data_IF_065120995406
#
_entry.id   IF_065120995406
#
_cell.length_a   1.000
_cell.length_b   1.000
_cell.length_c   1.000
_cell.angle_alpha   90.00
_cell.angle_beta   90.00
_cell.angle_gamma   90.00
#
_symmetry.space_group_name_H-M   'P 1'
#
loop_
_entity.id
_entity.type
_entity.pdbx_description
1 polymer ?
#
# COMPACT_ATOMS: atom_id res chain seq x y z
N UNK A 1 -16.73 14.26 21.08
CA UNK A 1 -16.05 15.63 21.03
C UNK A 1 -15.49 16.10 19.16
N UNK A 2 -16.44 17.24 18.88
CA UNK A 2 -16.54 17.48 17.29
C UNK A 2 -15.63 18.99 17.56
N UNK A 3 -14.37 18.47 17.03
CA UNK A 3 -13.05 20.09 16.45
C UNK A 3 -13.62 20.36 15.10
N UNK A 4 -14.50 21.47 14.97
CA UNK A 4 -13.92 22.49 13.69
C UNK A 4 -12.84 23.31 13.62
N UNK A 5 -12.82 23.68 12.39
CA UNK A 5 -11.49 24.37 12.33
C UNK A 5 -12.04 24.80 11.32
N UNK A 6 -11.75 26.85 11.71
CA UNK A 6 -12.07 27.70 10.53
C UNK A 6 -11.08 28.24 9.42
N UNK A 7 -11.15 28.50 8.89
CA UNK A 7 -10.32 29.44 7.70
C UNK A 7 -10.44 30.87 8.03
N UNK A 8 -11.01 31.45 8.41
CA UNK A 8 -11.07 33.24 9.22
C UNK A 8 -10.27 33.33 10.57
N UNK A 9 -9.47 34.19 10.34
CA UNK A 9 -8.49 34.33 11.69
C UNK A 9 -9.60 34.81 13.09
N UNK A 10 -10.83 35.39 12.62
CA UNK A 10 -11.67 35.35 13.79
C UNK A 10 -12.01 34.54 15.04
N UNK A 11 -12.31 33.53 14.65
CA UNK A 11 -12.62 32.17 15.46
C UNK A 11 -12.10 31.04 15.62
N UNK A 12 -10.65 31.25 16.16
CA UNK A 12 -9.46 30.68 16.41
C UNK A 12 -9.53 29.99 18.19
N UNK A 13 -10.88 29.38 17.98
CA UNK A 13 -11.23 28.97 19.42
C UNK A 13 -10.54 27.56 19.43
N UNK A 14 -9.38 27.27 20.24
CA UNK A 14 -8.58 25.83 20.03
C UNK A 14 -7.85 26.26 20.94
N UNK A 15 -8.64 25.69 22.36
CA UNK A 15 -8.02 24.75 23.07
C UNK A 15 -7.70 25.68 24.74
N UNK A 16 -9.10 25.66 25.13
CA UNK A 16 -8.90 25.71 27.22
C UNK A 16 -9.69 25.28 27.59
N UNK A 17 -9.30 23.49 27.12
CA UNK A 17 -9.94 22.16 28.32
C UNK A 17 -9.35 21.52 27.93
N UNK A 18 -7.59 21.64 28.11
CA UNK A 18 -6.71 20.26 28.49
C UNK A 18 -5.83 20.65 28.54
N UNK A 19 -5.54 20.95 30.32
CA UNK A 19 -4.61 21.91 30.81
C UNK A 19 -2.81 21.26 30.57
N UNK A 20 -2.55 21.90 29.24
CA UNK A 20 -1.07 22.27 28.78
C UNK A 20 -0.56 23.42 28.64
N UNK A 21 0.00 24.00 29.89
CA UNK A 21 0.72 25.06 30.01
C UNK A 21 1.81 24.85 29.82
N UNK A 22 2.72 23.68 29.38
CA UNK A 22 4.16 23.85 29.17
C UNK A 22 4.19 23.83 27.60
N UNK A 23 3.46 24.03 26.54
CA UNK A 23 3.76 23.83 25.04
C UNK A 23 4.06 25.17 24.58
N UNK A 24 3.41 25.96 24.98
CA UNK A 24 2.97 27.34 24.41
C UNK A 24 4.28 27.86 24.10
N UNK A 25 5.76 27.91 25.44
CA UNK A 25 6.97 28.85 25.25
C UNK A 25 7.82 28.20 23.68
N UNK A 26 8.12 27.15 23.57
CA UNK A 26 9.01 26.60 22.34
C UNK A 26 8.20 26.95 21.16
N UNK A 27 6.50 26.97 21.13
CA UNK A 27 5.94 27.64 20.02
C UNK A 27 6.58 28.79 19.21
N UNK A 28 6.95 30.14 20.11
CA UNK A 28 6.94 31.08 19.52
C UNK A 28 8.04 31.49 18.52
N UNK A 29 9.35 30.40 19.03
CA UNK A 29 10.45 30.61 18.23
C UNK A 29 10.47 29.56 17.09
N UNK A 30 9.62 28.89 16.89
CA UNK A 30 9.35 28.04 15.19
C UNK A 30 8.68 28.76 14.44
N UNK A 31 8.14 29.87 15.06
CA UNK A 31 7.65 30.07 13.86
C UNK A 31 7.94 31.32 13.19
N UNK A 32 9.03 31.89 13.66
CA UNK A 32 9.77 32.73 12.66
C UNK A 32 10.77 32.46 11.33
N UNK A 33 10.86 30.90 11.06
CA UNK A 33 11.73 30.31 9.89
C UNK A 33 11.27 29.34 8.51
N UNK A 34 9.80 29.47 8.81
CA UNK A 34 8.80 28.71 7.49
C UNK A 34 8.27 29.24 6.80
N UNK A 35 8.34 28.82 5.37
CA UNK A 35 6.94 29.43 4.44
C UNK A 35 5.55 28.73 4.81
N UNK A 36 5.63 27.89 5.55
CA UNK A 36 4.18 27.37 5.90
C UNK A 36 3.35 28.29 7.07
N UNK A 37 1.61 28.53 5.83
CA UNK A 37 0.94 29.33 6.97
C UNK A 37 0.80 28.10 7.97
N UNK A 38 0.62 28.99 9.24
CA UNK A 38 0.54 28.95 11.00
C UNK A 38 -0.51 27.62 10.93
N UNK A 39 -1.59 27.66 9.87
CA UNK A 39 -2.54 26.69 9.75
C UNK A 39 -2.05 25.22 9.63
N UNK A 40 -1.12 24.84 8.79
CA UNK A 40 -0.87 24.10 8.09
C UNK A 40 0.42 23.05 9.89
N UNK A 41 0.64 24.12 10.11
CA UNK A 41 2.03 23.36 11.26
C UNK A 41 1.03 23.07 12.55
N UNK A 42 -0.12 24.00 12.64
CA UNK A 42 -1.14 23.55 13.61
C UNK A 42 -1.72 21.74 13.28
N UNK A 43 -2.29 22.10 12.17
CA UNK A 43 -2.73 20.82 11.99
C UNK A 43 -1.79 19.25 11.62
N UNK A 44 -0.60 19.73 11.23
CA UNK A 44 0.56 18.81 11.52
C UNK A 44 0.85 18.29 12.51
N UNK A 45 0.98 19.66 13.62
CA UNK A 45 1.24 18.82 14.99
C UNK A 45 0.56 18.34 16.02
N UNK A 46 -0.88 18.52 15.67
CA UNK A 46 -2.31 18.30 16.05
C UNK A 46 -2.00 16.58 15.61
N UNK A 47 -2.20 16.44 14.04
CA UNK A 47 -2.20 15.07 13.41
C UNK A 47 -0.97 14.38 13.88
N UNK A 48 0.38 14.41 14.46
CA UNK A 48 1.82 13.78 15.31
C UNK A 48 1.56 13.78 16.50
N UNK A 49 0.67 14.55 17.35
CA UNK A 49 0.83 14.43 18.36
C UNK A 49 -0.98 13.30 18.98
N UNK A 50 -1.68 13.19 17.66
CA UNK A 50 -2.60 11.95 17.68
C UNK A 50 -2.19 10.89 17.40
N UNK A 51 -1.11 10.82 16.23
CA UNK A 51 -0.58 9.57 15.88
C UNK A 51 0.41 8.83 16.95
N UNK A 52 0.95 9.43 17.72
CA UNK A 52 1.62 9.54 18.94
C UNK A 52 0.67 8.43 20.16
N UNK A 53 -0.24 8.58 20.20
CA UNK A 53 -0.92 8.07 21.22
C UNK A 53 -1.90 6.42 21.48
N UNK A 54 -1.68 6.08 19.70
CA UNK A 54 -2.67 4.74 19.75
C UNK A 54 -3.69 4.71 20.15
N UNK A 55 -4.42 5.58 20.36
CA UNK A 55 -5.58 5.61 20.96
C UNK A 55 -6.66 6.43 19.55
N UNK A 56 -7.64 4.94 19.50
CA UNK A 56 -8.73 5.89 18.04
C UNK A 56 -9.63 6.42 18.47
N UNK A 57 -9.54 8.01 18.11
CA UNK A 57 -10.78 8.70 18.27
C UNK A 57 -10.51 9.45 16.75
N UNK A 58 -11.58 8.90 15.87
CA UNK A 58 -12.13 9.21 14.62
C UNK A 58 -13.00 9.29 14.18
N UNK A 59 -13.80 9.38 14.89
CA UNK A 59 -15.33 9.86 14.74
C UNK A 59 -15.90 11.55 14.29
N UNK A 60 -15.14 12.46 14.34
CA UNK A 60 -15.90 13.54 14.32
C UNK A 60 -14.34 14.81 14.56
N UNK A 61 -14.14 14.49 13.21
CA UNK A 61 -12.65 15.93 12.59
C UNK A 61 -13.58 16.08 10.98
N UNK A 62 -14.30 17.22 10.88
CA UNK A 62 -14.91 17.10 9.84
C UNK A 62 -14.21 19.12 9.28
N UNK A 63 -12.97 18.40 8.98
CA UNK A 63 -12.51 19.99 8.09
C UNK A 63 -13.13 20.54 6.81
N UNK A 64 -13.97 21.94 6.70
CA UNK A 64 -14.76 22.16 5.73
C UNK A 64 -13.24 22.67 4.68
N UNK A 65 -13.25 22.59 3.22
CA UNK A 65 -12.27 22.79 2.37
C UNK A 65 -10.80 22.24 3.16
N UNK A 66 -10.43 20.82 2.96
CA UNK A 66 -9.31 20.98 2.92
C UNK A 66 -8.24 20.92 1.84
N UNK A 67 -7.25 21.61 2.32
CA UNK A 67 -6.30 22.02 1.06
C UNK A 67 -5.33 20.52 0.73
N UNK A 68 -5.10 20.10 -0.64
CA UNK A 68 -4.31 18.69 -1.30
C UNK A 68 -3.66 17.73 -0.06
N UNK A 69 -2.50 17.95 0.50
CA UNK A 69 -1.98 17.61 1.70
C UNK A 69 -2.53 17.35 3.03
N UNK A 70 -4.03 18.11 3.27
CA UNK A 70 -4.56 17.81 4.79
C UNK A 70 -5.65 16.94 4.27
N UNK A 71 -6.39 16.92 3.20
CA UNK A 71 -7.06 15.80 2.59
C UNK A 71 -6.50 14.25 2.42
N UNK A 72 -4.90 14.68 2.04
CA UNK A 72 -4.21 13.15 1.82
C UNK A 72 -3.63 13.08 3.45
N UNK A 73 -3.40 13.27 4.55
CA UNK A 73 -3.36 13.43 5.81
C UNK A 73 -4.47 12.59 6.35
N UNK A 74 -5.54 13.14 6.23
CA UNK A 74 -7.02 12.89 6.35
C UNK A 74 -7.57 11.46 5.92
N UNK A 75 -6.66 10.96 4.58
CA UNK A 75 -6.90 9.82 3.89
C UNK A 75 -6.28 8.88 4.84
N UNK A 76 -4.75 9.08 5.11
CA UNK A 76 -3.94 8.16 5.90
C UNK A 76 -4.20 8.03 7.39
N UNK A 77 -4.96 8.90 7.68
CA UNK A 77 -5.64 8.70 9.08
C UNK A 77 -6.64 7.94 9.24
N UNK A 78 -7.51 8.27 8.61
CA UNK A 78 -9.19 7.59 8.35
C UNK A 78 -8.52 6.04 7.64
N UNK A 79 -7.64 5.79 6.53
CA UNK A 79 -6.37 4.28 7.22
C UNK A 79 -6.61 3.84 7.83
N UNK A 80 -5.54 4.54 8.66
CA UNK A 80 -5.27 3.99 10.19
C UNK A 80 -6.32 3.81 11.40
N UNK A 81 -8.13 4.52 11.16
CA UNK A 81 -9.20 4.35 11.95
C UNK A 81 -9.71 2.86 11.48
N UNK A 82 -9.34 2.16 10.65
CA UNK A 82 -10.40 1.01 10.37
C UNK A 82 -9.05 -0.29 10.04
N UNK A 83 -8.60 -0.28 11.37
CA UNK A 83 -7.36 -1.50 12.11
C UNK A 83 -8.61 -3.01 11.73
N UNK A 84 -8.35 -3.98 10.75
CA UNK A 84 -8.34 -4.99 10.34
C UNK A 84 -7.73 -5.88 9.11
N UNK A 85 -7.55 -6.84 9.43
CA UNK A 85 -7.05 -7.94 8.60
C UNK A 85 -7.31 -7.78 7.38
N UNK A 86 -7.18 -7.59 6.16
CA UNK A 86 -7.53 -7.27 4.72
C UNK A 86 -7.11 -7.88 3.65
N UNK A 87 -8.22 -9.14 3.18
CA UNK A 87 -7.62 -9.76 1.76
C UNK A 87 -6.83 -8.59 1.16
N UNK A 88 -5.53 -9.24 0.57
CA UNK A 88 -4.61 -8.25 0.13
C UNK A 88 -4.10 -9.08 -1.40
N UNK A 89 -4.65 -8.34 -2.37
CA UNK A 89 -3.87 -9.86 -3.79
C UNK A 89 -2.88 -8.69 -4.27
N UNK A 90 -1.36 -9.55 -4.33
CA UNK A 90 -0.46 -8.38 -5.15
C UNK A 90 -0.28 -9.67 -6.74
N UNK A 91 -0.20 -8.70 -7.55
CA UNK A 91 0.09 -9.29 -9.03
C UNK A 91 1.58 -9.84 -9.14
N UNK A 92 2.06 -10.78 -9.18
CA UNK A 92 3.72 -11.22 -9.93
C UNK A 92 3.68 -11.40 -11.19
N UNK A 93 5.03 -10.79 -11.84
CA UNK A 93 5.09 -10.75 -12.91
C UNK A 93 6.84 -11.08 -13.41
N UNK A 94 7.33 -11.80 -14.09
CA UNK A 94 8.84 -12.26 -14.61
C UNK A 94 9.17 -12.39 -16.42
N UNK A 95 10.08 -11.74 -16.60
CA UNK A 95 10.54 -12.08 -18.43
C UNK A 95 11.45 -12.04 -18.30
N UNK A 96 12.36 -12.04 -17.77
CA UNK A 96 13.94 -12.39 -17.04
C UNK A 96 14.59 -13.62 -16.97
N UNK A 97 15.55 -14.42 -17.26
CA UNK A 97 16.07 -15.58 -16.75
C UNK A 97 15.46 -16.49 -16.46
N UNK A 98 15.18 -17.29 -14.86
CA UNK A 98 14.83 -18.13 -14.40
C UNK A 98 13.44 -17.24 -14.22
N UNK A 99 12.25 -17.21 -14.62
CA UNK A 99 10.90 -16.80 -14.90
C UNK A 99 10.02 -17.38 -13.24
N UNK A 100 10.51 -18.94 -13.97
CA UNK A 100 9.21 -19.68 -12.18
C UNK A 100 9.92 -19.25 -10.96
N UNK A 101 11.60 -19.65 -11.17
CA UNK A 101 12.34 -18.74 -9.98
C UNK A 101 12.83 -17.82 -8.96
N UNK A 102 12.13 -16.65 -10.25
CA UNK A 102 11.93 -15.40 -9.79
C UNK A 102 10.79 -15.71 -9.02
N UNK A 103 9.91 -15.91 -9.43
CA UNK A 103 7.85 -15.82 -8.84
C UNK A 103 7.75 -16.39 -7.41
N UNK A 104 8.83 -18.16 -7.39
CA UNK A 104 8.95 -18.28 -6.10
C UNK A 104 9.55 -17.77 -5.40
N UNK A 105 10.85 -17.04 -5.59
CA UNK A 105 11.57 -16.08 -4.79
C UNK A 105 10.61 -15.16 -4.14
N UNK A 106 9.79 -14.44 -5.12
CA UNK A 106 9.04 -13.37 -4.61
C UNK A 106 7.66 -13.82 -3.68
N UNK A 107 7.39 -15.22 -4.15
CA UNK A 107 6.04 -15.81 -2.92
C UNK A 107 6.97 -16.14 -1.20
N UNK A 108 7.99 -16.44 -2.17
CA UNK A 108 9.26 -17.02 -0.52
C UNK A 108 9.56 -15.75 0.35
N UNK A 109 9.82 -14.92 -0.05
CA UNK A 109 10.09 -13.48 0.45
C UNK A 109 9.21 -12.83 0.97
N UNK A 110 7.66 -12.95 0.39
CA UNK A 110 6.55 -12.12 0.91
C UNK A 110 6.20 -12.98 2.02
N UNK A 111 5.91 -14.51 2.00
CA UNK A 111 5.73 -15.53 2.98
C UNK A 111 6.69 -15.37 4.17
N UNK A 112 7.56 -15.02 3.92
CA UNK A 112 8.65 -14.82 5.13
C UNK A 112 8.16 -13.24 6.17
N UNK A 113 7.56 -12.87 5.79
CA UNK A 113 6.95 -11.04 6.65
C UNK A 113 5.65 -11.24 6.48
N UNK A 114 4.92 -11.79 5.71
CA UNK A 114 3.13 -11.86 5.97
C UNK A 114 2.40 -13.44 5.55
N UNK A 115 2.18 -14.18 6.11
CA UNK A 115 1.52 -15.64 5.58
C UNK A 115 0.97 -15.44 4.46
N UNK A 116 1.64 -15.77 3.39
CA UNK A 116 0.66 -16.35 2.32
C UNK A 116 -0.32 -17.13 2.86
N UNK A 117 -1.54 -17.16 2.19
CA UNK A 117 -2.69 -17.69 1.94
C UNK A 117 -3.39 -18.37 0.99
N UNK A 118 -2.74 -18.00 -0.09
CA UNK A 118 -3.18 -18.70 -1.32
C UNK A 118 -2.47 -18.26 -2.25
N UNK A 119 -1.56 -18.70 -3.59
CA UNK A 119 -1.00 -18.09 -4.64
C UNK A 119 -2.26 -18.98 -6.07
N UNK A 120 -2.07 -18.08 -6.86
CA UNK A 120 -3.04 -18.62 -8.31
C UNK A 120 -2.25 -19.35 -8.98
N UNK A 121 -2.84 -19.98 -10.23
CA UNK A 121 -1.65 -20.73 -10.96
C UNK A 121 -1.12 -19.88 -11.92
N UNK A 122 0.17 -20.11 -12.58
CA UNK A 122 0.95 -19.31 -13.41
C UNK A 122 0.71 -19.83 -14.73
N UNK A 123 0.43 -17.96 -15.42
CA UNK A 123 0.09 -17.79 -16.63
C UNK A 123 0.78 -17.36 -17.80
N UNK A 124 1.08 -17.46 -18.84
CA UNK A 124 2.19 -16.58 -19.68
C UNK A 124 1.44 -15.80 -20.57
N UNK A 125 2.03 -14.95 -20.80
CA UNK A 125 1.60 -13.26 -21.67
C UNK A 125 2.80 -13.15 -22.71
N UNK A 126 1.64 -12.10 -23.74
CA UNK A 126 2.42 -11.70 -24.79
C UNK A 126 2.94 -10.35 -23.46
N UNK A 127 4.26 -9.54 -23.50
CA UNK A 127 4.27 -7.94 -23.03
C UNK A 127 3.39 -7.08 -23.60
N UNK A 128 3.31 -6.21 -23.09
CA UNK A 128 2.77 -5.12 -23.23
C UNK A 128 3.64 -4.20 -23.57
N UNK A 129 3.72 -3.48 -24.82
CA UNK A 129 4.62 -2.60 -25.17
C UNK A 129 6.05 -2.66 -26.23
N UNK A 130 6.92 -2.87 -26.25
CA UNK A 130 8.34 -2.96 -27.00
C UNK A 130 8.43 -4.89 -27.47
N UNK A 131 8.66 -5.53 -28.35
CA UNK A 131 9.53 -6.66 -28.04
C UNK A 131 10.24 -7.08 -27.31
N UNK A 132 9.65 -7.93 -26.57
CA UNK A 132 10.40 -8.63 -25.32
C UNK A 132 10.32 -10.40 -24.67
N UNK A 133 11.16 -10.89 -23.86
CA UNK A 133 10.24 -12.08 -23.81
C UNK A 133 9.32 -12.19 -23.15
N UNK A 134 8.37 -13.32 -22.99
CA UNK A 134 7.09 -13.60 -22.85
C UNK A 134 7.00 -13.93 -21.33
N UNK A 135 6.01 -13.01 -20.63
CA UNK A 135 6.04 -12.96 -19.17
C UNK A 135 4.89 -14.11 -19.05
N UNK A 136 5.90 -14.70 -17.23
CA UNK A 136 4.89 -15.61 -16.54
C UNK A 136 4.55 -14.49 -15.78
N UNK A 137 2.91 -14.91 -15.10
CA UNK A 137 2.63 -13.89 -14.68
C UNK A 137 1.65 -14.88 -13.27
N UNK A 138 1.37 -13.98 -11.45
CA UNK A 138 0.38 -15.07 -10.66
C UNK A 138 -0.02 -14.18 -9.73
N UNK A 139 -0.85 -14.53 -9.19
CA UNK A 139 -1.41 -13.48 -8.15
C UNK A 139 -1.04 -14.16 -6.44
N UNK A 140 -0.88 -13.26 -5.64
CA UNK A 140 -0.65 -14.45 -4.19
C UNK A 140 -1.84 -13.16 -3.56
N UNK A 141 -1.97 -14.48 -2.41
CA UNK A 141 -3.37 -13.49 -1.87
C UNK A 141 -2.52 -13.84 -0.11
N UNK A 142 -2.93 -12.77 0.87
CA UNK A 142 -2.39 -12.33 2.17
C UNK A 142 -3.45 -11.46 2.94
N UNK A 143 -3.19 -11.49 3.91
CA UNK A 143 -3.56 -10.80 4.97
C UNK A 143 -2.81 -9.87 5.03
N UNK A 144 -3.39 -8.01 5.28
CA UNK A 144 -2.07 -6.50 5.58
C UNK A 144 -3.66 -6.10 6.22
N UNK A 145 -2.29 -5.67 7.59
CA UNK A 145 -3.11 -4.69 8.59
C UNK A 145 -2.69 -3.12 8.51
N UNK A 146 -1.29 -3.19 7.70
CA UNK A 146 -0.82 -2.03 7.49
C UNK A 146 -1.19 -0.98 6.50
N UNK A 147 -0.83 -0.01 6.29
CA UNK A 147 -1.05 0.85 5.63
C UNK A 147 -0.78 0.34 3.63
N UNK A 148 -1.08 1.01 2.69
CA UNK A 148 -0.97 0.61 0.93
C UNK A 148 0.80 1.51 0.98
N UNK A 149 1.37 2.38 1.56
CA UNK A 149 2.56 3.18 1.08
C UNK A 149 3.33 1.71 1.91
N UNK A 150 3.26 1.05 3.03
CA UNK A 150 3.93 0.53 3.67
C UNK A 150 4.55 -0.83 2.83
N UNK A 151 3.13 -1.46 2.07
CA UNK A 151 3.35 -2.55 1.64
C UNK A 151 3.84 -2.28 0.24
N UNK A 152 3.63 -0.94 -0.21
CA UNK A 152 4.23 -0.80 -1.67
C UNK A 152 5.73 -0.42 -0.98
N UNK A 153 6.25 0.00 -0.12
CA UNK A 153 7.89 -0.04 0.49
C UNK A 153 8.47 -1.31 0.39
N UNK A 154 7.61 -2.01 0.99
CA UNK A 154 8.24 -3.92 1.38
C UNK A 154 8.18 -4.09 0.17
N UNK A 155 7.15 -4.04 -0.92
CA UNK A 155 7.37 -4.67 -2.39
C UNK A 155 8.50 -4.09 -3.07
N UNK A 156 8.61 -3.28 -3.07
CA UNK A 156 9.90 -2.80 -3.61
C UNK A 156 11.36 -3.03 -2.89
N UNK A 157 11.13 -3.29 -2.06
CA UNK A 157 12.41 -3.96 -1.35
C UNK A 157 12.74 -5.32 -1.64
N UNK A 158 11.30 -6.06 -1.62
CA UNK A 158 11.89 -7.62 -2.46
C UNK A 158 12.38 -7.49 -3.79
N UNK A 159 11.27 -6.49 -4.36
CA UNK A 159 11.81 -6.46 -5.98
C UNK A 159 13.42 -5.91 -6.25
N UNK A 160 14.13 -4.97 -5.26
CA UNK A 160 15.75 -4.78 -5.15
C UNK A 160 16.22 -6.22 -4.99
N UNK A 161 16.10 -6.62 -3.83
CA UNK A 161 16.73 -8.18 -3.66
C UNK A 161 17.24 -9.02 -4.22
N UNK A 162 15.48 -8.92 -5.17
CA UNK A 162 15.34 -10.19 -6.08
C UNK A 162 16.31 -9.68 -7.56
N UNK A 163 17.26 -8.44 -7.28
CA UNK A 163 18.20 -8.11 -8.56
C UNK A 163 16.84 -7.15 -9.39
N UNK A 164 15.90 -6.73 -9.06
CA UNK A 164 15.19 -5.38 -9.87
C UNK A 164 15.91 -4.39 -10.15
N UNK A 165 16.70 -4.04 -11.49
CA UNK A 165 17.27 -2.87 -12.08
C UNK A 165 16.27 -2.00 -12.83
N UNK A 166 16.12 -0.61 -12.17
CA UNK A 166 15.04 -0.37 -13.71
C UNK A 166 15.98 0.96 -14.07
N UNK A 167 16.12 0.67 -15.35
CA UNK A 167 16.73 0.81 -16.89
C UNK A 167 15.54 1.58 -17.20
N UNK A 168 14.17 1.17 -18.25
CA UNK A 168 13.98 1.71 -19.28
C UNK A 168 11.99 1.59 -18.42
N UNK A 169 11.33 2.56 -19.05
CA UNK A 169 9.45 2.18 -18.87
C UNK A 169 9.49 1.40 -19.71
N UNK A 170 9.12 0.08 -18.99
CA UNK A 170 8.55 -1.14 -19.65
C UNK A 170 9.53 -1.86 -20.27
N UNK A 171 11.03 -1.86 -19.53
CA UNK A 171 11.76 -2.92 -19.84
C UNK A 171 11.61 -4.23 -19.48
N UNK A 172 12.40 -4.90 -20.08
CA UNK A 172 12.29 -6.46 -19.09
C UNK A 172 12.67 -6.50 -17.50
N UNK A 173 12.23 -7.02 -16.58
CA UNK A 173 12.64 -7.37 -15.53
C UNK A 173 12.70 -8.72 -15.13
N UNK A 174 13.49 -8.91 -14.25
CA UNK A 174 13.49 -9.89 -12.94
C UNK A 174 12.35 -10.30 -12.31
N UNK A 175 11.81 -9.58 -11.61
CA UNK A 175 10.46 -9.65 -10.96
C UNK A 175 10.13 -8.09 -10.96
N UNK A 176 8.21 -7.94 -11.18
CA UNK A 176 7.58 -7.13 -10.96
C UNK A 176 6.29 -7.85 -9.61
N UNK A 177 6.06 -6.89 -8.66
CA UNK A 177 5.30 -7.32 -7.56
C UNK A 177 4.17 -5.32 -7.83
N UNK A 178 3.22 -5.93 -7.83
CA UNK A 178 2.03 -5.07 -8.00
C UNK A 178 1.21 -5.24 -6.99
N UNK A 179 0.84 -4.03 -6.26
CA UNK A 179 -0.67 -4.13 -5.15
C UNK A 179 -2.06 -4.18 -6.30
N UNK A 180 -2.62 -5.32 -6.36
CA UNK A 180 -3.78 -5.48 -7.15
C UNK A 180 -5.18 -4.90 -6.65
N UNK A 181 -5.19 -5.15 -5.47
CA UNK A 181 -6.06 -4.73 -4.20
C UNK A 181 -6.03 -5.07 -3.28
N UNK A 182 -6.35 -4.44 -1.97
CA UNK A 182 -6.83 -4.19 -0.87
C UNK A 182 -8.33 -4.16 -0.45
N UNK A 183 -8.63 -5.16 0.63
CA UNK A 183 -10.01 -4.98 0.62
C UNK A 183 -10.85 -4.10 1.56
N UNK A 184 -11.68 -3.41 0.34
CA UNK A 184 -12.79 -2.39 0.93
C UNK A 184 -11.50 -1.22 0.83
N UNK A 185 -10.43 -0.67 -0.16
CA UNK A 185 -9.71 0.19 0.23
C UNK A 185 -9.46 0.66 -1.15
N UNK A 186 -10.62 1.66 -1.26
CA UNK A 186 -9.88 2.91 -2.54
C UNK A 186 -9.17 3.81 -2.06
N UNK A 187 -7.66 3.81 -2.74
CA UNK A 187 -6.50 4.59 -2.37
C UNK A 187 -5.90 5.13 -3.70
N UNK A 188 -5.85 7.03 -3.45
CA UNK A 188 -5.16 7.50 -4.85
C UNK A 188 -4.48 8.34 -4.53
N UNK A 189 -3.15 8.49 -5.15
CA UNK A 189 -1.92 9.39 -4.82
C UNK A 189 -0.98 9.55 -6.42
N UNK A 190 -0.23 10.04 -6.01
CA UNK A 190 0.39 10.27 -6.96
C UNK A 190 1.71 9.41 -7.35
N UNK A 191 1.71 8.26 -6.95
CA UNK A 191 2.71 7.49 -6.74
C UNK A 191 2.35 5.82 -6.28
N UNK A 192 0.34 5.76 -5.90
CA UNK A 192 -0.05 4.59 -5.77
C UNK A 192 -1.36 4.82 -5.84
N UNK A 193 -2.21 3.86 -6.80
CA UNK A 193 -3.34 3.83 -6.77
C UNK A 193 -4.26 2.26 -6.66
N UNK A 194 -5.16 2.28 -5.74
CA UNK A 194 -5.33 0.93 -5.40
C UNK A 194 -7.16 1.08 -5.48
N UNK A 195 -8.22 0.21 -6.27
CA UNK A 195 -7.11 -1.07 -6.86
C UNK A 195 -6.33 -0.47 -7.95
N UNK A 196 -5.56 -1.11 -8.52
CA UNK A 196 -4.66 -1.10 -9.91
C UNK A 196 -5.31 -0.33 -10.58
N UNK A 197 -4.44 1.13 -11.39
CA UNK A 197 -5.74 1.24 -12.12
C UNK A 197 -5.90 0.68 -13.27
N UNK A 198 -4.94 -0.09 -13.82
CA UNK A 198 -5.46 -1.13 -15.51
C UNK A 198 -5.87 -2.35 -14.24
N UNK A 199 -6.16 -2.93 -13.52
CA UNK A 199 -6.45 -4.04 -13.05
C UNK A 199 -7.31 -4.86 -14.17
N UNK A 200 -8.69 -3.77 -14.23
CA UNK A 200 -10.17 -4.14 -15.35
C UNK A 200 -9.55 -4.33 -16.93
N UNK A 201 -8.77 -3.55 -17.09
CA UNK A 201 -8.47 -3.81 -18.05
C UNK A 201 -7.13 -4.92 -18.73
N UNK A 202 -6.85 -4.98 -17.44
CA UNK A 202 -5.56 -6.47 -18.11
C UNK A 202 -5.71 -7.77 -17.61
N UNK A 203 -6.26 -8.63 -18.73
CA UNK A 203 -6.97 -9.86 -18.35
C UNK A 203 -5.45 -10.79 -17.45
N UNK A 204 -4.17 -10.49 -17.76
CA UNK A 204 -3.11 -11.44 -17.54
C UNK A 204 -2.87 -11.21 -15.48
N UNK A 205 -3.50 -9.53 -15.23
CA UNK A 205 -3.90 -9.53 -13.85
C UNK A 205 -4.91 -9.85 -13.04
N UNK A 206 -6.14 -9.95 -14.10
CA UNK A 206 -7.50 -10.23 -13.47
C UNK A 206 -7.79 -11.16 -13.61
N UNK A 207 -7.36 -12.15 -14.47
CA UNK A 207 -7.47 -13.86 -14.52
C UNK A 207 -7.13 -14.68 -13.20
N UNK A 208 -5.39 -14.40 -12.71
CA UNK A 208 -5.02 -14.96 -11.34
C UNK A 208 -5.71 -14.27 -9.98
N UNK A 209 -5.99 -12.61 -10.31
CA UNK A 209 -6.76 -11.80 -9.40
C UNK A 209 -8.38 -12.75 -8.71
N UNK A 210 -8.94 -12.98 -9.69
CA UNK A 210 -9.90 -13.26 -9.34
C UNK A 210 -10.22 -14.94 -9.01
N UNK A 211 -9.08 -15.83 -9.35
CA UNK A 211 -8.73 -17.42 -9.43
C UNK A 211 -8.99 -17.27 -7.58
N UNK A 212 -8.05 -16.16 -7.24
CA UNK A 212 -7.73 -16.25 -5.57
C UNK A 212 -9.31 -15.66 -5.10
N UNK A 213 -9.91 -14.48 -5.38
CA UNK A 213 -10.99 -13.95 -4.57
C UNK A 213 -12.08 -13.22 -5.56
N UNK A 214 -12.45 -14.50 -6.02
CA UNK A 214 -13.68 -14.69 -7.30
C UNK A 214 -14.67 -13.29 -7.04
N UNK A 215 -14.97 -13.25 -5.27
CA UNK A 215 -16.21 -12.78 -4.54
C UNK A 215 -15.82 -10.83 -4.63
N UNK A 216 -14.70 -10.76 -5.07
CA UNK A 216 -14.01 -9.38 -5.21
C UNK A 216 -14.59 -8.19 -5.67
N UNK A 217 -15.03 -7.27 -4.80
CA UNK A 217 -15.83 -6.02 -5.54
C UNK A 217 -14.61 -4.98 -5.59
N UNK A 218 -15.22 -4.25 -6.57
CA UNK A 218 -14.16 -2.74 -6.79
C UNK A 218 -14.51 -1.60 -5.51
N UNK A 219 -14.13 -1.32 -4.40
CA UNK A 219 -14.27 0.05 -3.78
C UNK A 219 -14.80 1.68 -4.46
N UNK A 220 -13.80 1.28 -5.37
CA UNK A 220 -14.42 3.03 -6.26
C UNK A 220 -15.48 2.92 -6.72
N UNK A 221 -16.42 2.27 -6.99
CA UNK A 221 -18.03 1.84 -7.85
C UNK A 221 -18.88 0.39 -7.15
N UNK A 222 -18.16 -0.07 -6.45
CA UNK A 222 -18.96 -0.86 -5.83
C UNK A 222 -19.50 -2.28 -6.71
N UNK A 223 -19.03 -2.56 -8.03
CA UNK A 223 -19.16 -3.51 -8.71
C UNK A 223 -18.10 -4.62 -8.72
N UNK A 224 -18.43 -5.74 -8.90
CA UNK A 224 -17.61 -6.71 -9.33
C UNK A 224 -17.12 -6.73 -10.32
N UNK A 225 -15.45 -7.63 -10.24
CA UNK A 225 -14.60 -7.41 -11.00
C UNK A 225 -14.92 -8.54 -12.53
N UNK A 226 -15.13 -8.51 -13.56
CA UNK A 226 -15.37 -9.02 -14.99
C UNK A 226 -14.01 -9.23 -15.70
N UNK A 227 -13.27 -10.35 -15.78
CA UNK A 227 -12.62 -10.70 -16.68
C UNK A 227 -12.86 -10.06 -18.46
N UNK A 228 -11.74 -8.91 -18.67
CA UNK A 228 -11.89 -8.46 -20.43
C UNK A 228 -11.36 -10.09 -20.92
N UNK A 229 -11.79 -9.75 -22.21
CA UNK A 229 -11.63 -11.40 -23.26
C UNK A 229 -9.93 -11.34 -22.82
N UNK A 230 -9.71 -12.82 -22.56
CA UNK A 230 -8.35 -13.58 -22.19
C UNK A 230 -6.68 -13.39 -22.91
N UNK A 231 -7.63 -12.08 -24.39
CA UNK A 231 -6.00 -11.43 -25.11
C UNK A 231 -5.01 -12.34 -25.20
N UNK A 232 -5.17 -13.78 -25.25
CA UNK A 232 -3.89 -14.38 -25.51
C UNK A 232 -3.21 -15.08 -23.91
N UNK A 233 -3.67 -14.92 -22.76
CA UNK A 233 -3.37 -15.16 -21.73
C UNK A 233 -3.52 -17.06 -21.26
N UNK A 234 -2.19 -17.58 -21.28
CA UNK A 234 -2.74 -18.76 -21.52
C UNK A 234 -2.08 -19.30 -19.94
N UNK A 235 -2.83 -20.44 -19.62
CA UNK A 235 -2.58 -20.73 -18.12
C UNK A 235 -1.57 -22.16 -18.71
N UNK A 236 -0.43 -22.42 -17.73
CA UNK A 236 0.58 -22.93 -17.47
C UNK A 236 0.51 -23.99 -16.80
N UNK A 237 1.82 -25.17 -16.74
CA UNK A 237 1.63 -26.40 -15.38
C UNK A 237 2.20 -25.72 -14.88
N UNK A 238 2.84 -25.16 -14.23
CA UNK A 238 4.01 -24.38 -13.44
C UNK A 238 3.08 -24.13 -12.14
N UNK A 239 3.56 -24.68 -11.01
CA UNK A 239 2.70 -24.51 -9.79
C UNK A 239 3.59 -23.50 -9.20
N UNK A 240 3.22 -22.70 -7.98
CA UNK A 240 4.11 -21.89 -7.45
C UNK A 240 3.61 -22.63 -5.86
N UNK A 241 4.49 -22.79 -5.07
CA UNK A 241 4.50 -23.33 -3.83
C UNK A 241 4.46 -22.35 -2.34
N UNK A 242 3.54 -22.81 -1.49
CA UNK A 242 3.86 -21.51 -0.38
C UNK A 242 4.44 -21.95 0.79
N UNK A 243 5.58 -21.52 1.09
CA UNK A 243 6.79 -22.49 2.16
C UNK A 243 5.98 -23.27 2.95
N UNK A 244 6.12 -24.63 3.43
CA UNK A 244 5.46 -24.83 4.95
C UNK A 244 6.10 -24.07 6.16
N UNK A 245 5.52 -23.65 7.20
CA UNK A 245 6.14 -23.25 8.34
C UNK A 245 7.00 -24.49 8.89
N UNK A 246 7.94 -24.30 8.69
CA UNK A 246 9.21 -25.27 9.48
C UNK A 246 8.49 -24.26 11.25
N UNK A 247 7.92 -25.04 12.06
CA UNK A 247 8.18 -25.29 13.76
C UNK A 247 9.33 -25.09 13.89
N UNK A 248 10.13 -23.73 13.95
CA UNK A 248 11.74 -23.25 14.35
C UNK A 248 11.98 -22.14 13.70
N UNK A 249 11.58 -20.90 15.02
CA UNK A 249 12.77 -20.15 15.42
C UNK A 249 12.03 -18.96 14.99
N UNK A 250 12.05 -17.81 16.54
CA UNK A 250 11.71 -16.60 16.49
C UNK A 250 12.20 -15.84 15.82
N UNK A 251 11.27 -15.24 14.55
CA UNK A 251 12.19 -13.59 14.10
C UNK A 251 12.59 -12.65 14.53
N UNK A 252 14.31 -12.75 14.19
CA UNK A 252 15.01 -12.27 14.63
C UNK A 252 14.88 -10.95 14.61
N UNK A 253 14.35 -9.71 15.41
CA UNK A 253 13.79 -8.26 15.67
C UNK A 253 15.23 -7.63 15.24
N UNK A 254 16.61 -8.16 15.07
CA UNK A 254 17.44 -7.57 14.74
C UNK A 254 17.62 -6.87 13.34
N UNK A 255 16.83 -7.03 12.76
CA UNK A 255 17.17 -6.52 11.12
C UNK A 255 16.30 -4.92 10.79
N UNK A 256 15.43 -4.57 12.18
CA UNK A 256 14.87 -3.17 12.26
C UNK A 256 15.62 -2.23 13.17
N UNK A 257 16.26 -2.57 13.90
CA UNK A 257 16.99 -1.35 15.04
C UNK A 257 18.58 -0.86 13.90
N UNK A 258 17.67 0.01 12.98
CA UNK A 258 18.70 1.44 12.91
C UNK A 258 19.83 1.98 13.68
N UNK A 259 20.78 1.62 13.37
CA UNK A 259 22.02 2.97 14.36
C UNK A 259 21.42 3.90 14.65
N UNK A 260 21.09 3.90 16.69
CA UNK A 260 21.63 5.27 17.33
C UNK A 260 23.38 5.44 17.02
N UNK A 261 23.99 6.49 16.68
CA UNK A 261 25.37 7.04 16.72
C UNK A 261 24.99 8.28 16.64
#
# INVERSE_FOLDING_TARGET
>A
MVISVFPSFSDLFVLYQFGYTGIAHPFNTLFKKSAFDRFHVVCFLVLLAMAREKKAIFSAITIKQPHKTVFFLIQMLKLRGKEGMRRTVVGLGSNLGDRLGMLQAAVSALHACTPVLAVSKVYETQPIGPPQPLYLNAAVLFLWEGSPFELLTWLQTIESSLGRIRHERWGPRTIDMDILWIEGIAFDSTVLHIPHASLRERAFALIPFLELVPDAVDPENQAPFVCPPTGGVCSTLFSLEIPSVSSGSPIDDSLFVGSKK
#
